data_IF_309640214350
#
_entry.id   IF_309640214350
#
_cell.length_a   1.000
_cell.length_b   1.000
_cell.length_c   1.000
_cell.angle_alpha   90.00
_cell.angle_beta   90.00
_cell.angle_gamma   90.00
#
_symmetry.space_group_name_H-M   'P 1'
#
loop_
_entity.id
_entity.type
_entity.pdbx_description
1 polymer ?
#
# COMPACT_ATOMS: atom_id res chain seq x y z
N UNK A 1 -29.61 -40.30 38.08
CA UNK A 1 -30.16 -40.34 36.63
C UNK A 1 -29.34 -38.73 35.61
N UNK A 2 -28.44 -39.30 34.90
CA UNK A 2 -27.66 -37.67 34.01
C UNK A 2 -27.99 -36.54 33.67
N UNK A 3 -27.43 -35.79 33.18
CA UNK A 3 -27.51 -34.67 32.32
C UNK A 3 -28.61 -33.08 32.17
N UNK A 4 -28.39 -32.24 32.08
CA UNK A 4 -27.14 -31.60 31.36
C UNK A 4 -27.28 -30.08 31.36
N UNK A 5 -25.77 -29.93 32.08
CA UNK A 5 -25.06 -28.44 31.54
C UNK A 5 -25.34 -27.91 30.04
N UNK A 6 -25.63 -26.83 29.66
CA UNK A 6 -25.49 -26.62 28.21
C UNK A 6 -24.89 -25.13 28.20
N UNK A 7 -23.79 -24.93 28.73
CA UNK A 7 -23.31 -23.46 28.15
C UNK A 7 -23.08 -22.92 27.39
N UNK A 8 -24.19 -21.78 26.82
CA UNK A 8 -24.10 -20.99 25.49
C UNK A 8 -22.93 -20.04 25.54
N UNK A 9 -21.79 -20.36 24.85
CA UNK A 9 -20.87 -20.10 24.77
C UNK A 9 -21.13 -18.57 23.50
N UNK A 10 -20.61 -17.67 23.82
CA UNK A 10 -21.08 -16.24 22.84
C UNK A 10 -19.88 -16.50 22.03
N UNK A 11 -20.17 -17.21 20.68
CA UNK A 11 -18.75 -16.95 19.49
C UNK A 11 -19.17 -15.46 19.08
N UNK A 12 -18.61 -14.45 20.03
CA UNK A 12 -18.24 -13.41 19.41
C UNK A 12 -17.10 -13.46 18.01
N UNK A 13 -17.29 -13.70 17.01
CA UNK A 13 -16.24 -14.08 15.91
C UNK A 13 -16.10 -12.53 15.75
N UNK A 14 -15.18 -11.88 16.64
CA UNK A 14 -14.11 -10.39 16.05
C UNK A 14 -13.62 -10.74 15.21
N UNK A 15 -14.01 -10.14 14.11
CA UNK A 15 -13.52 -10.19 12.43
C UNK A 15 -12.16 -9.34 12.65
N UNK A 16 -10.95 -10.01 13.07
CA UNK A 16 -9.52 -9.84 13.31
C UNK A 16 -9.32 -8.87 11.60
N UNK A 17 -9.32 -8.02 11.41
CA UNK A 17 -8.66 -7.61 10.28
C UNK A 17 -7.71 -7.60 10.31
N UNK A 18 -7.19 -9.05 9.90
CA UNK A 18 -5.66 -9.02 9.49
C UNK A 18 -4.79 -7.87 8.74
N UNK A 19 -4.47 -6.85 9.76
CA UNK A 19 -3.63 -6.10 9.23
C UNK A 19 -2.47 -6.66 8.38
N UNK A 20 -2.22 -6.84 7.01
CA UNK A 20 -1.52 -7.77 6.64
C UNK A 20 -0.14 -7.18 6.03
N UNK A 21 0.84 -7.56 5.62
CA UNK A 21 1.98 -7.84 5.14
C UNK A 21 1.67 -8.03 3.44
N UNK A 22 2.27 -7.20 2.49
CA UNK A 22 2.61 -7.69 0.92
C UNK A 22 3.10 -9.11 1.45
N UNK A 23 3.16 -10.23 0.93
CA UNK A 23 3.86 -11.74 0.37
C UNK A 23 4.72 -11.61 -0.15
N UNK A 24 4.68 -10.93 -1.30
CA UNK A 24 5.70 -10.65 -2.96
C UNK A 24 6.06 -9.10 -2.55
N UNK A 25 6.97 -8.67 -3.34
CA UNK A 25 7.43 -7.52 -3.12
C UNK A 25 6.32 -6.85 -3.91
N UNK A 26 5.64 -5.70 -4.39
CA UNK A 26 4.52 -5.03 -4.89
C UNK A 26 5.34 -3.82 -5.39
N UNK A 27 5.01 -3.09 -6.50
CA UNK A 27 5.48 -2.43 -7.16
C UNK A 27 4.38 -0.77 -7.42
N UNK A 28 4.32 0.25 -7.31
CA UNK A 28 2.86 1.14 -7.75
C UNK A 28 3.73 2.09 -8.52
N UNK A 29 3.11 2.25 -9.69
CA UNK A 29 3.95 3.68 -10.45
C UNK A 29 3.07 4.75 -10.48
N UNK A 30 3.47 6.27 -10.57
CA UNK A 30 2.59 7.19 -11.04
C UNK A 30 3.46 8.18 -11.62
N UNK A 31 3.09 9.14 -12.09
CA UNK A 31 3.68 9.86 -12.92
C UNK A 31 3.03 11.61 -12.31
N UNK A 32 4.16 12.49 -12.81
CA UNK A 32 3.74 14.09 -12.25
C UNK A 32 3.22 14.51 -13.59
N UNK A 33 2.52 16.14 -13.83
CA UNK A 33 2.05 16.41 -14.87
C UNK A 33 3.04 16.50 -16.14
N UNK A 34 4.33 16.06 -15.40
CA UNK A 34 5.81 17.27 -16.42
C UNK A 34 6.17 15.57 -16.54
N UNK A 35 5.89 14.29 -16.63
CA UNK A 35 6.15 13.55 -16.75
C UNK A 35 7.20 12.27 -15.98
N UNK A 36 7.66 13.26 -14.98
CA UNK A 36 8.61 12.51 -14.31
C UNK A 36 7.80 10.83 -13.34
N UNK A 37 8.18 10.27 -13.40
CA UNK A 37 8.13 8.95 -12.51
C UNK A 37 8.16 8.98 -11.23
N UNK A 38 7.41 8.00 -10.64
CA UNK A 38 7.86 7.79 -9.45
C UNK A 38 7.02 6.03 -9.03
N UNK A 39 7.57 5.26 -8.47
CA UNK A 39 7.38 3.93 -7.64
C UNK A 39 7.49 3.83 -6.29
N UNK A 40 6.23 3.47 -5.78
CA UNK A 40 6.35 3.08 -4.08
C UNK A 40 6.43 1.56 -4.47
N UNK A 41 7.55 0.97 -3.84
CA UNK A 41 8.38 -0.22 -4.03
C UNK A 41 8.07 -0.93 -2.33
N UNK A 42 6.96 -1.87 -2.55
CA UNK A 42 6.67 -2.37 -0.87
C UNK A 42 7.30 -3.86 -0.42
N UNK A 43 8.45 -3.65 0.34
CA UNK A 43 9.25 -4.96 0.53
C UNK A 43 8.05 -5.65 1.13
N UNK A 44 8.12 -7.19 0.74
CA UNK A 44 7.19 -8.15 1.33
C UNK A 44 7.45 -8.66 2.79
N UNK A 45 6.97 -8.93 4.13
CA UNK A 45 7.27 -9.43 5.13
C UNK A 45 6.89 -8.39 5.96
N UNK A 46 7.31 -8.85 7.45
CA UNK A 46 6.72 -8.11 9.22
C UNK A 46 7.37 -6.74 9.15
N UNK A 47 8.48 -6.50 8.42
CA UNK A 47 9.25 -5.15 8.56
C UNK A 47 8.03 -3.78 7.90
N UNK A 48 7.17 -4.50 7.01
CA UNK A 48 6.05 -3.00 7.01
C UNK A 48 6.50 -2.14 6.13
N UNK A 49 7.82 -1.83 5.67
CA UNK A 49 8.79 -1.22 4.64
C UNK A 49 8.38 -0.76 3.72
N UNK A 50 8.99 0.27 2.97
CA UNK A 50 8.81 0.29 1.18
C UNK A 50 10.06 1.64 1.29
N UNK A 51 9.56 1.90 0.03
CA UNK A 51 10.43 3.23 -0.46
C UNK A 51 9.87 3.83 -1.84
N UNK A 52 9.30 4.89 -1.23
CA UNK A 52 8.91 5.68 -2.95
C UNK A 52 10.15 6.05 -3.47
N UNK A 53 10.75 5.70 -5.18
CA UNK A 53 11.65 6.08 -5.41
C UNK A 53 11.30 6.76 -6.83
N UNK A 54 11.58 8.12 -6.69
CA UNK A 54 11.57 9.53 -7.99
C UNK A 54 12.41 9.26 -8.39
N UNK A 55 12.44 8.84 -10.07
CA UNK A 55 13.10 8.49 -11.02
C UNK A 55 13.55 10.12 -11.46
N UNK A 56 12.74 10.91 -11.29
CA UNK A 56 13.12 12.16 -12.05
C UNK A 56 13.36 12.18 -13.71
N UNK A 57 13.81 13.04 -14.23
CA UNK A 57 13.24 13.13 -15.60
C UNK A 57 15.39 12.37 -15.81
N UNK A 58 15.01 11.43 -17.28
CA UNK A 58 15.81 10.56 -17.59
C UNK A 58 17.26 11.55 -18.33
N UNK A 59 17.25 12.21 -17.27
CA UNK A 59 18.39 13.16 -17.80
C UNK A 59 19.46 13.81 -16.66
N UNK A 60 20.00 13.29 -15.76
CA UNK A 60 20.85 12.89 -14.92
C UNK A 60 20.53 13.95 -13.86
N UNK A 61 19.20 13.52 -13.17
CA UNK A 61 18.67 13.90 -12.17
C UNK A 61 18.98 12.47 -11.49
N UNK A 62 19.50 12.98 -9.55
CA UNK A 62 19.94 12.06 -8.70
C UNK A 62 18.63 11.09 -8.44
N UNK A 63 18.19 9.62 -8.74
CA UNK A 63 17.26 9.42 -8.07
C UNK A 63 17.42 9.42 -6.34
N UNK A 64 16.00 10.29 -6.05
CA UNK A 64 15.42 10.45 -4.96
C UNK A 64 14.82 9.50 -3.94
N UNK A 65 15.00 8.43 -2.93
CA UNK A 65 14.85 7.49 -2.22
C UNK A 65 13.87 8.15 -0.82
N UNK A 66 12.91 7.67 -0.77
CA UNK A 66 12.33 8.02 0.69
C UNK A 66 11.64 6.99 1.52
N UNK A 67 11.92 6.35 2.22
CA UNK A 67 11.36 5.37 3.27
C UNK A 67 9.51 5.84 3.68
N UNK A 68 9.32 4.84 3.44
CA UNK A 68 7.88 4.33 4.42
C UNK A 68 7.46 3.21 5.22
N UNK A 69 6.61 3.37 6.14
CA UNK A 69 5.95 2.49 6.70
C UNK A 69 4.57 1.91 6.07
N UNK A 70 4.25 1.08 5.79
CA UNK A 70 2.31 0.25 5.16
C UNK A 70 2.16 -0.22 6.15
N UNK A 71 0.39 -0.40 5.56
CA UNK A 71 -0.31 -1.54 6.19
C UNK A 71 -1.54 -1.60 5.19
N UNK A 72 -2.04 -3.17 4.86
CA UNK A 72 -2.76 -3.73 4.03
C UNK A 72 -3.59 -4.49 4.58
N UNK A 73 -4.82 -3.76 3.98
CA UNK A 73 -6.22 -4.57 4.29
C UNK A 73 -6.72 -4.86 3.03
N UNK A 74 -7.78 -5.91 3.10
CA UNK A 74 -8.56 -6.15 1.63
C UNK A 74 -8.07 -7.48 1.33
N UNK A 75 -8.44 -7.82 -0.26
CA UNK A 75 -8.73 -9.33 -0.78
C UNK A 75 -7.52 -9.95 -1.30
N UNK A 76 -6.31 -9.71 -1.75
CA UNK A 76 -5.23 -10.11 -2.32
C UNK A 76 -3.82 -9.08 -1.87
N UNK A 77 -3.50 -9.77 -0.98
CA UNK A 77 -1.79 -9.66 -0.42
C UNK A 77 -0.47 -9.97 -1.21
N UNK A 78 -0.71 -10.52 -2.16
CA UNK A 78 -0.20 -11.04 -3.59
C UNK A 78 0.00 -9.86 -4.49
N UNK A 79 -1.02 -9.62 -5.27
CA UNK A 79 -1.18 -8.68 -6.65
C UNK A 79 -1.31 -7.22 -5.83
N UNK A 80 -2.00 -6.70 -4.61
CA UNK A 80 -2.48 -5.46 -3.98
C UNK A 80 -3.89 -5.46 -4.76
N UNK A 81 -3.93 -6.14 -5.95
CA UNK A 81 -5.85 -6.01 -6.38
C UNK A 81 -6.83 -5.88 -5.10
N UNK A 82 -7.64 -4.99 -4.96
CA UNK A 82 -8.58 -4.68 -3.92
C UNK A 82 -7.91 -4.89 -2.51
N UNK A 83 -6.86 -4.65 -2.39
CA UNK A 83 -6.38 -3.97 -1.46
C UNK A 83 -6.83 -2.81 -0.97
N UNK A 84 -6.81 -2.03 -0.18
CA UNK A 84 -6.43 -0.73 1.11
C UNK A 84 -5.02 -0.68 1.08
N UNK A 85 -4.17 0.02 1.34
CA UNK A 85 -2.54 -0.08 1.15
C UNK A 85 -2.82 1.74 2.04
N UNK A 86 -2.28 1.80 3.63
CA UNK A 86 -1.85 3.14 3.74
C UNK A 86 -0.42 3.22 4.37
N UNK A 87 -0.11 3.90 3.19
CA UNK A 87 1.46 4.29 3.72
C UNK A 87 1.55 5.58 4.12
N UNK A 88 2.73 5.14 5.32
CA UNK A 88 3.12 6.68 6.16
C UNK A 88 4.54 6.97 5.89
N UNK A 89 4.94 8.05 5.61
CA UNK A 89 6.33 8.72 5.74
C UNK A 89 6.58 9.30 7.13
N UNK A 90 7.83 9.62 7.20
CA UNK A 90 7.95 9.79 8.57
C UNK A 90 7.87 11.18 9.10
N UNK A 91 7.10 12.33 8.29
CA UNK A 91 7.14 13.48 8.58
C UNK A 91 5.76 13.27 8.96
N UNK A 92 5.16 12.01 9.21
CA UNK A 92 3.52 12.11 9.35
C UNK A 92 2.77 12.26 8.17
N UNK A 93 2.99 12.74 6.86
CA UNK A 93 2.47 12.08 5.64
C UNK A 93 1.96 10.98 5.86
N UNK A 94 0.36 10.63 5.90
CA UNK A 94 -0.12 9.30 5.24
C UNK A 94 -0.99 9.55 4.26
N UNK A 95 -1.19 8.28 3.54
CA UNK A 95 -1.56 8.00 2.09
C UNK A 95 -2.24 6.71 2.49
N UNK A 96 -3.69 6.89 1.91
CA UNK A 96 -4.56 5.74 1.80
C UNK A 96 -4.89 5.29 0.38
N UNK A 97 -4.79 4.44 -0.18
CA UNK A 97 -4.75 4.06 -1.53
C UNK A 97 -5.14 2.67 -1.52
N UNK A 98 -6.57 2.82 -2.38
CA UNK A 98 -7.72 2.21 -2.77
C UNK A 98 -7.32 1.38 -4.16
N UNK A 99 -6.87 0.11 -4.42
CA UNK A 99 -6.87 -0.87 -5.26
C UNK A 99 -8.05 -1.34 -5.91
N UNK A 100 -8.28 -1.34 -7.01
CA UNK A 100 -8.97 -2.21 -8.10
C UNK A 100 -9.34 -3.69 -7.57
N UNK A 101 -10.66 -4.06 -7.50
CA UNK A 101 -10.36 -5.86 -7.58
C UNK A 101 -9.92 -6.77 -8.69
N UNK A 102 -10.33 -5.82 -9.66
CA UNK A 102 -10.43 -6.36 -11.25
C UNK A 102 -9.33 -5.78 -12.34
N UNK A 103 -8.68 -4.47 -11.95
CA UNK A 103 -7.51 -3.86 -12.74
C UNK A 103 -6.46 -3.33 -11.80
N UNK A 104 -5.53 -3.11 -12.51
CA UNK A 104 -3.99 -2.64 -11.69
C UNK A 104 -4.12 -1.22 -11.84
N UNK A 105 -5.39 -0.15 -11.42
CA UNK A 105 -5.27 0.94 -11.11
C UNK A 105 -6.04 0.51 -9.65
N UNK A 106 -4.82 1.66 -9.16
CA UNK A 106 -4.97 2.10 -7.59
C UNK A 106 -5.43 3.67 -7.81
N UNK A 107 -6.01 4.05 -6.58
CA UNK A 107 -6.11 5.72 -6.49
C UNK A 107 -5.86 6.18 -4.69
N UNK A 108 -4.79 7.28 -4.62
CA UNK A 108 -4.80 7.76 -3.34
C UNK A 108 -5.53 8.57 -2.48
N UNK A 109 -5.48 8.79 -1.24
CA UNK A 109 -6.33 10.31 -1.12
C UNK A 109 -5.86 11.47 -0.99
N UNK A 110 -4.73 11.42 -1.43
CA UNK A 110 -3.74 12.54 -1.60
C UNK A 110 -2.52 12.31 -2.82
N UNK A 111 -2.22 13.81 -2.38
CA UNK A 111 -1.12 13.75 -3.56
C UNK A 111 0.57 13.82 -2.62
N UNK A 112 1.63 12.70 -3.30
CA UNK A 112 2.98 12.90 -2.56
C UNK A 112 3.64 14.06 -3.51
N UNK A 113 4.14 14.84 -2.64
CA UNK A 113 5.17 15.87 -2.71
C UNK A 113 6.53 16.19 -2.72
N UNK A 114 7.52 15.71 -3.17
CA UNK A 114 9.17 15.45 -2.98
C UNK A 114 9.65 16.86 -3.59
N UNK A 115 10.36 17.24 -3.06
CA UNK A 115 11.42 18.29 -3.68
C UNK A 115 10.90 19.39 -5.01
N UNK A 116 9.31 19.48 -5.00
CA UNK A 116 8.61 20.50 -5.26
C UNK A 116 7.96 20.09 -6.82
N UNK A 117 8.21 18.35 -6.41
CA UNK A 117 7.62 17.25 -7.50
C UNK A 117 6.11 16.83 -6.99
N UNK A 118 4.91 16.95 -7.52
CA UNK A 118 3.54 16.41 -7.28
C UNK A 118 3.61 15.36 -7.99
N UNK A 119 2.88 14.23 -7.41
CA UNK A 119 2.65 13.26 -8.60
C UNK A 119 0.88 12.56 -8.39
N UNK A 120 0.81 12.28 -9.43
CA UNK A 120 -1.03 11.94 -9.78
C UNK A 120 -1.13 11.05 -8.16
N UNK A 121 -2.46 11.07 -7.57
CA UNK A 121 -2.87 10.35 -7.25
C UNK A 121 -3.76 9.10 -7.97
N UNK A 122 -3.65 9.04 -9.12
CA UNK A 122 -3.45 7.40 -9.27
C UNK A 122 -2.02 6.59 -9.63
N UNK A 123 -2.06 5.73 -9.26
CA UNK A 123 -1.06 4.74 -9.25
C UNK A 123 -1.89 3.29 -9.91
N UNK A 124 -0.44 2.72 -10.64
CA UNK A 124 -0.69 1.56 -11.90
C UNK A 124 0.34 0.84 -10.58
N UNK A 125 -0.51 -0.76 -10.31
CA UNK A 125 0.39 -1.73 -10.04
C UNK A 125 1.06 -2.13 -11.10
N UNK A 126 2.51 -2.53 -10.81
CA UNK A 126 3.67 -3.10 -11.64
C UNK A 126 4.21 -4.27 -11.29
N UNK A 127 3.29 -5.31 -10.76
CA UNK A 127 4.39 -6.62 -10.01
C UNK A 127 5.13 -7.42 -11.47
N UNK A 128 6.57 -7.44 -11.05
CA UNK A 128 7.27 -8.31 -11.83
C UNK A 128 7.22 -9.43 -11.48
#
# INVERSE_FOLDING_TARGET
>A
MFKSACLIVLCAVARTALAGDFTVPVTMTSETQLGEAAELQFDPGTGKVGKLLILGDNMAGAQTERKFTYDVSGADRKTARGATVVVSFDDKQSLEISCDPMADNCISSGFVTENGSTFSISWTITNH
#
